data_IF_461894465657
#
_entry.id   IF_461894465657
#
_cell.length_a   1.000
_cell.length_b   1.000
_cell.length_c   1.000
_cell.angle_alpha   90.00
_cell.angle_beta   90.00
_cell.angle_gamma   90.00
#
_symmetry.space_group_name_H-M   'P 1'
#
loop_
_entity.id
_entity.type
_entity.pdbx_description
1 polymer ?
#
# COMPACT_ATOMS: atom_id res chain seq x y z
N UNK A 1 -3.92 -16.09 14.91
CA UNK A 1 -3.92 -16.62 15.64
C UNK A 1 -5.17 -17.46 16.07
N UNK A 2 -5.26 -19.37 15.97
CA UNK A 2 -6.31 -20.28 15.72
C UNK A 2 -7.60 -19.53 16.83
N UNK A 3 -8.40 -20.12 16.63
CA UNK A 3 -9.44 -19.53 17.57
C UNK A 3 -11.05 -19.10 16.80
N UNK A 4 -12.39 -20.05 17.43
CA UNK A 4 -13.55 -19.85 16.50
C UNK A 4 -14.27 -18.47 16.33
N UNK A 5 -13.10 -17.32 16.71
CA UNK A 5 -13.93 -15.99 16.53
C UNK A 5 -13.14 -15.57 15.90
N UNK A 6 -11.83 -15.68 15.32
CA UNK A 6 -10.88 -15.53 14.52
C UNK A 6 -10.57 -16.06 12.99
N UNK A 7 -10.18 -15.32 12.26
CA UNK A 7 -9.67 -15.72 10.80
C UNK A 7 -8.25 -15.27 10.57
N UNK A 8 -7.62 -16.24 9.54
CA UNK A 8 -6.02 -15.74 9.51
C UNK A 8 -6.00 -15.50 8.03
N UNK A 9 -6.14 -14.40 7.17
CA UNK A 9 -6.40 -13.74 5.65
C UNK A 9 -4.74 -13.93 5.65
N UNK A 10 -4.77 -14.52 4.07
CA UNK A 10 -2.97 -14.50 3.33
C UNK A 10 -3.78 -13.82 2.13
N UNK A 11 -2.85 -13.08 1.71
CA UNK A 11 -3.21 -12.51 0.40
C UNK A 11 -1.67 -12.56 -0.76
N UNK A 12 -2.30 -13.05 -1.42
CA UNK A 12 -1.01 -12.85 -2.41
C UNK A 12 -1.38 -12.52 -4.28
N UNK A 13 -0.41 -11.55 -5.10
CA UNK A 13 -0.97 -10.91 -5.63
C UNK A 13 -0.10 -11.23 -6.69
N UNK A 14 -0.51 -11.68 -7.88
CA UNK A 14 0.38 -12.12 -9.12
C UNK A 14 -0.41 -11.32 -10.41
N UNK A 15 0.68 -10.36 -11.46
CA UNK A 15 0.21 -10.43 -12.67
C UNK A 15 1.38 -9.99 -13.83
N UNK A 16 0.71 -10.00 -15.09
CA UNK A 16 1.53 -9.23 -15.99
C UNK A 16 1.61 -7.91 -15.78
N UNK A 17 2.76 -7.15 -15.38
CA UNK A 17 3.61 -6.19 -15.09
C UNK A 17 3.99 -5.49 -16.57
N UNK A 18 3.95 -4.29 -17.27
CA UNK A 18 4.42 -3.51 -18.34
C UNK A 18 5.54 -3.74 -17.33
N UNK A 19 7.32 -4.13 -17.82
CA UNK A 19 8.70 -3.57 -17.52
C UNK A 19 8.47 -2.22 -17.12
N UNK A 20 8.05 -0.77 -17.67
CA UNK A 20 8.61 -0.03 -17.49
C UNK A 20 7.73 0.73 -16.44
N UNK A 21 6.38 0.12 -16.07
CA UNK A 21 5.78 0.32 -15.15
C UNK A 21 6.24 -0.44 -13.80
N UNK A 22 6.62 -1.66 -13.61
CA UNK A 22 7.85 -2.28 -12.66
C UNK A 22 8.71 -1.44 -12.41
N UNK A 23 9.45 -0.99 -13.42
CA UNK A 23 11.08 -0.30 -13.25
C UNK A 23 10.87 1.00 -12.38
N UNK A 24 9.44 2.00 -12.92
CA UNK A 24 8.61 2.99 -12.48
C UNK A 24 8.32 3.09 -10.65
N UNK A 25 7.39 1.90 -10.93
CA UNK A 25 6.92 2.54 -8.99
C UNK A 25 6.89 1.11 -7.97
N UNK A 26 7.92 -0.07 -8.91
CA UNK A 26 8.19 -1.39 -8.03
C UNK A 26 6.97 -2.20 -7.50
N UNK A 27 7.25 -2.96 -6.80
CA UNK A 27 5.99 -3.37 -5.62
C UNK A 27 5.23 -2.51 -5.26
N UNK A 28 5.69 -1.70 -4.52
CA UNK A 28 4.78 -0.68 -3.93
C UNK A 28 3.88 -0.24 -4.75
N UNK A 29 3.53 0.02 -5.91
CA UNK A 29 2.19 0.36 -6.39
C UNK A 29 0.98 -0.42 -6.39
N UNK A 30 1.16 -1.71 -6.45
CA UNK A 30 0.40 -2.42 -5.69
C UNK A 30 -0.25 -3.13 -4.40
N UNK A 31 1.14 -2.92 -3.58
CA UNK A 31 1.37 -3.02 -2.38
C UNK A 31 0.57 -1.86 -1.45
N UNK A 32 0.77 -0.78 -1.49
CA UNK A 32 0.04 0.25 -0.73
C UNK A 32 -1.30 0.35 -1.02
N UNK A 33 -1.59 0.21 -2.05
CA UNK A 33 -3.03 -0.04 -2.21
C UNK A 33 -3.92 -1.20 -1.37
N UNK A 34 -3.17 -2.43 -1.47
CA UNK A 34 -3.71 -3.51 -0.70
C UNK A 34 -3.35 -2.96 0.81
N UNK A 35 -1.94 -2.49 1.67
CA UNK A 35 -2.16 -2.03 2.69
C UNK A 35 -3.44 -0.85 3.12
N UNK A 36 -3.65 0.07 2.59
CA UNK A 36 -4.74 0.84 2.38
C UNK A 36 -6.01 0.00 2.16
N UNK A 37 -6.39 -1.15 1.70
CA UNK A 37 -7.36 -1.51 1.39
C UNK A 37 -7.71 -2.52 3.08
N UNK A 38 -6.84 -2.82 3.50
CA UNK A 38 -6.40 -3.71 5.02
C UNK A 38 -6.90 -2.36 5.86
N UNK A 39 -6.26 -1.42 5.78
CA UNK A 39 -6.95 -0.50 7.18
C UNK A 39 -8.43 0.00 6.85
N UNK A 40 -8.78 0.15 5.91
CA UNK A 40 -10.20 0.30 5.63
C UNK A 40 -11.00 -1.41 6.36
N UNK A 41 -10.41 -2.04 6.09
CA UNK A 41 -11.25 -3.34 6.68
C UNK A 41 -10.85 -3.56 8.46
N UNK A 42 -9.89 -2.81 8.44
CA UNK A 42 -9.75 -2.66 10.15
C UNK A 42 -10.91 -1.94 10.36
N UNK A 43 -10.72 -0.85 9.96
CA UNK A 43 -11.39 0.28 10.13
C UNK A 43 -13.15 -0.21 10.51
N UNK A 44 -13.27 -0.99 9.98
CA UNK A 44 -14.91 -1.49 9.31
C UNK A 44 -15.33 -2.63 10.29
N UNK A 45 -14.28 -3.10 10.87
CA UNK A 45 -14.61 -4.10 11.58
C UNK A 45 -14.45 -3.21 13.40
N UNK A 46 -14.05 -2.17 13.19
CA UNK A 46 -14.02 -1.69 14.28
C UNK A 46 -14.96 -0.67 14.57
N UNK A 47 -15.76 -0.11 13.70
CA UNK A 47 -16.81 0.67 13.43
C UNK A 47 -18.10 0.25 13.51
N UNK A 48 -18.12 -1.45 13.53
CA UNK A 48 -19.09 -2.20 12.82
C UNK A 48 -20.40 -1.24 11.83
N UNK A 49 -19.83 -0.68 10.73
CA UNK A 49 -20.92 0.05 9.71
C UNK A 49 -19.92 0.23 9.05
N UNK A 50 -20.26 0.64 7.72
CA UNK A 50 -19.52 0.97 6.07
C UNK A 50 -19.07 2.13 6.44
N UNK A 51 -17.87 2.46 6.05
CA UNK A 51 -17.17 3.86 5.30
C UNK A 51 -17.59 4.69 4.52
N UNK A 52 -17.90 4.98 4.19
CA UNK A 52 -18.69 5.96 2.90
C UNK A 52 -17.40 6.28 2.24
N UNK A 53 -17.35 6.36 0.78
CA UNK A 53 -16.20 6.41 -0.41
C UNK A 53 -15.49 7.93 0.22
N UNK A 54 -16.15 8.67 0.66
CA UNK A 54 -15.86 9.96 0.39
C UNK A 54 -15.04 10.17 1.52
N UNK A 55 -15.40 9.54 2.80
CA UNK A 55 -14.38 9.92 3.78
C UNK A 55 -13.13 8.87 3.81
N UNK A 56 -13.03 7.78 2.83
CA UNK A 56 -11.91 7.64 2.94
C UNK A 56 -10.97 8.01 1.90
N UNK A 57 -11.66 8.39 0.58
CA UNK A 57 -10.83 9.84 0.00
C UNK A 57 -10.52 11.11 0.70
N UNK A 58 -10.97 11.54 1.54
CA UNK A 58 -11.01 12.22 2.53
C UNK A 58 -9.85 11.85 3.23
N UNK A 59 -10.05 10.72 3.40
CA UNK A 59 -9.21 10.29 4.92
C UNK A 59 -7.46 9.65 3.87
N UNK A 60 -7.14 9.25 2.96
CA UNK A 60 -6.08 9.22 1.80
C UNK A 60 -5.69 10.76 1.70
N UNK A 61 -6.26 11.89 1.35
CA UNK A 61 -5.34 13.45 1.24
C UNK A 61 -5.01 13.79 2.77
N UNK A 62 -5.70 13.67 3.96
CA UNK A 62 -5.18 14.16 5.02
C UNK A 62 -3.53 14.06 5.30
N UNK A 63 -3.01 14.50 6.22
CA UNK A 63 -1.69 14.22 6.88
C UNK A 63 -1.38 13.11 7.26
N UNK A 64 -2.62 12.40 7.96
CA UNK A 64 -2.20 10.93 8.53
C UNK A 64 -2.85 9.73 7.52
N UNK A 65 -3.25 9.85 6.16
CA UNK A 65 -3.06 9.15 4.92
C UNK A 65 -1.70 9.47 4.34
N UNK A 66 -1.58 10.23 3.84
CA UNK A 66 -0.31 10.58 3.71
C UNK A 66 1.02 9.99 3.97
N UNK A 67 1.19 10.44 5.47
CA UNK A 67 2.10 9.54 6.22
C UNK A 67 2.00 8.25 6.13
N UNK A 68 0.89 7.64 6.18
CA UNK A 68 1.08 6.25 5.63
C UNK A 68 1.26 6.01 4.27
N UNK A 69 0.34 6.41 3.24
CA UNK A 69 1.29 6.18 2.38
C UNK A 69 2.83 6.15 2.09
N UNK A 70 3.56 6.90 2.64
CA UNK A 70 5.13 7.05 2.72
C UNK A 70 5.56 5.97 3.84
N UNK A 71 5.10 5.92 5.00
CA UNK A 71 5.37 4.60 5.66
C UNK A 71 5.37 3.24 4.95
N UNK A 72 4.30 3.02 3.96
CA UNK A 72 3.98 1.58 2.99
C UNK A 72 5.04 1.82 2.24
N UNK A 73 4.82 3.04 1.09
CA UNK A 73 5.98 2.63 0.11
C UNK A 73 7.44 2.10 0.53
N UNK A 74 7.71 3.23 1.60
CA UNK A 74 9.17 2.60 2.18
C UNK A 74 9.44 1.04 2.53
N UNK A 75 8.61 0.70 3.00
CA UNK A 75 8.38 -1.22 3.91
C UNK A 75 8.56 -1.17 2.32
N UNK A 76 7.54 -0.86 1.37
CA UNK A 76 7.79 -1.81 -0.14
C UNK A 76 8.90 -2.17 -0.81
N UNK A 77 9.51 -0.75 -0.70
CA UNK A 77 10.77 -0.32 -1.14
C UNK A 77 11.77 -1.84 0.07
N UNK A 78 12.01 -1.84 1.05
CA UNK A 78 12.58 -2.69 1.52
C UNK A 78 12.74 -3.79 1.32
N UNK A 79 11.18 -4.22 1.09
CA UNK A 79 10.54 -5.69 0.54
C UNK A 79 11.56 -5.79 -0.64
N UNK A 80 11.45 -5.08 -1.73
CA UNK A 80 12.04 -4.84 -3.01
C UNK A 80 13.73 -5.08 -2.52
N UNK A 81 14.16 -4.50 -1.81
CA UNK A 81 15.80 -4.45 -1.52
C UNK A 81 16.28 -6.37 -1.39
N UNK A 82 15.61 -6.37 -0.03
CA UNK A 82 15.32 -7.65 0.15
C UNK A 82 15.48 -8.97 -0.65
N UNK A 83 14.36 -8.32 -1.97
CA UNK A 83 14.12 -9.45 -2.92
C UNK A 83 15.14 -9.11 -3.79
N UNK A 84 16.25 -8.35 -4.21
CA UNK A 84 17.39 -8.11 -4.93
C UNK A 84 17.63 -6.93 -5.85
N UNK A 85 15.80 -6.40 -5.64
CA UNK A 85 16.44 -4.71 -6.30
C UNK A 85 17.38 -3.84 -5.69
N UNK A 86 18.08 -3.53 -6.64
CA UNK A 86 19.33 -2.44 -6.42
C UNK A 86 18.79 -1.26 -5.43
N UNK A 87 19.40 -0.65 -4.29
CA UNK A 87 18.82 0.02 -3.71
C UNK A 87 18.32 1.15 -4.11
N UNK A 88 19.50 1.54 -5.18
CA UNK A 88 19.08 3.17 -5.83
C UNK A 88 17.24 2.83 -6.39
N UNK A 89 17.21 2.05 -6.89
CA UNK A 89 15.95 1.40 -7.90
C UNK A 89 14.47 1.70 -7.10
N UNK A 90 14.95 0.59 -5.61
CA UNK A 90 13.99 0.79 -4.79
C UNK A 90 13.63 2.01 -4.31
N UNK A 91 14.91 2.79 -4.21
CA UNK A 91 14.24 4.12 -3.57
C UNK A 91 14.17 4.69 -4.41
N UNK A 92 14.23 5.19 -5.93
CA UNK A 92 13.43 5.84 -6.89
C UNK A 92 11.85 5.36 -6.88
N UNK A 93 11.75 4.02 -7.00
CA UNK A 93 10.39 3.49 -6.84
C UNK A 93 9.57 4.13 -5.32
N UNK A 94 10.07 4.10 -4.44
CA UNK A 94 9.60 4.47 -3.34
C UNK A 94 8.83 6.21 -3.18
N UNK A 95 9.82 7.04 -3.86
CA UNK A 95 9.50 8.50 -4.01
C UNK A 95 8.23 8.41 -5.66
N UNK A 96 8.58 7.69 -6.43
CA UNK A 96 7.58 7.76 -7.65
C UNK A 96 6.17 7.09 -6.81
N UNK A 97 6.16 6.45 -6.00
CA UNK A 97 4.56 5.55 -5.61
C UNK A 97 4.60 6.35 -4.66
N UNK A 98 4.99 6.86 -3.70
CA UNK A 98 4.96 8.34 -2.50
C UNK A 98 3.77 8.82 -3.79
N UNK A 99 4.63 9.82 -4.38
CA UNK A 99 4.32 10.79 -5.63
C UNK A 99 2.53 10.07 -5.71
N UNK A 100 2.40 9.25 -6.54
CA UNK A 100 1.45 8.99 -7.06
C UNK A 100 0.51 8.80 -6.04
N UNK A 101 0.54 7.90 -4.71
CA UNK A 101 -0.53 7.74 -4.21
C UNK A 101 -1.17 9.52 -3.66
N UNK A 102 -0.39 10.27 -3.74
CA UNK A 102 -0.63 11.71 -3.03
C UNK A 102 -1.16 12.44 -4.34
N UNK A 103 -1.30 12.28 -5.39
CA UNK A 103 -1.68 13.25 -6.66
C UNK A 103 -0.03 13.79 -7.21
N UNK A 104 0.68 14.25 -6.62
CA UNK A 104 1.86 15.11 -7.02
C UNK A 104 2.50 14.63 -7.92
N UNK A 105 2.97 15.58 -9.12
CA UNK A 105 3.16 15.43 -9.86
C UNK A 105 4.41 15.87 -10.12
#
# INVERSE_FOLDING_TARGET
>A
GEGADRARLTLEHRGEIPDEFWTQYGPGATGVGWDAGFAGLAAYLELGREIPVEDGEAWFVSDEGKSFTAGSSSRWADAAIAAGTPESDARAAEVATTAFYRGES
#
